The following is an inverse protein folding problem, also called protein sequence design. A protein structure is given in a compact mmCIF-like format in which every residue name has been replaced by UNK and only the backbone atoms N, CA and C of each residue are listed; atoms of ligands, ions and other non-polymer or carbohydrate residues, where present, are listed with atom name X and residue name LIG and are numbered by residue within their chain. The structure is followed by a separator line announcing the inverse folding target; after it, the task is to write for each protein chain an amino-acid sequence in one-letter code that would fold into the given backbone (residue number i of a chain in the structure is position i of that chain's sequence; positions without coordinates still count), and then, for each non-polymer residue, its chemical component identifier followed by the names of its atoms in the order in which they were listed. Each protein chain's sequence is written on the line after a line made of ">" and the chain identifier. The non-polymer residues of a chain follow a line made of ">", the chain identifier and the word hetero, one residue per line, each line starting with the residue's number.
data_IF_473892046826
#
_entry.id   IF_473892046826
#
_cell.length_a   1.000
_cell.length_b   1.000
_cell.length_c   1.000
_cell.angle_alpha   90.00
_cell.angle_beta   90.00
_cell.angle_gamma   90.00
#
_symmetry.space_group_name_H-M   'P 1'
#
loop_
_entity.id
_entity.type
_entity.pdbx_description
1 polymer ?
#
# COMPACT_ATOMS: atom_id res chain seq x y z
N UNK A 1 -5.41 -30.35 -47.28
CA UNK A 1 -5.75 -29.29 -46.48
C UNK A 1 -7.19 -28.60 -45.53
N UNK A 2 -7.29 -29.64 -44.30
CA UNK A 2 -8.47 -30.01 -44.32
C UNK A 2 -9.16 -28.59 -42.88
N UNK A 3 -9.94 -27.99 -43.59
CA UNK A 3 -10.63 -26.87 -42.55
C UNK A 3 -11.17 -27.72 -41.26
N UNK A 4 -10.63 -27.31 -40.15
CA UNK A 4 -11.19 -28.31 -38.59
C UNK A 4 -12.20 -26.80 -38.16
N UNK A 5 -13.68 -27.42 -38.94
CA UNK A 5 -14.72 -26.79 -37.81
C UNK A 5 -14.64 -27.06 -36.78
N UNK A 6 -14.62 -25.84 -35.35
CA UNK A 6 -14.93 -26.01 -34.29
C UNK A 6 -16.41 -25.94 -34.17
N UNK A 7 -16.86 -27.14 -33.52
CA UNK A 7 -18.52 -27.15 -33.43
C UNK A 7 -18.60 -26.66 -32.13
N UNK A 8 -19.38 -25.20 -32.08
CA UNK A 8 -19.92 -24.90 -30.72
C UNK A 8 -20.69 -25.63 -29.84
N UNK A 9 -20.71 -26.31 -29.18
CA UNK A 9 -21.11 -26.98 -27.67
C UNK A 9 -22.11 -26.20 -27.11
N UNK A 10 -23.46 -26.52 -27.02
CA UNK A 10 -24.66 -25.63 -26.14
C UNK A 10 -24.18 -25.91 -24.67
N UNK A 11 -24.21 -24.86 -23.99
CA UNK A 11 -23.90 -24.45 -22.56
C UNK A 11 -25.43 -24.99 -21.94
N UNK A 12 -25.73 -25.94 -21.39
CA UNK A 12 -26.90 -26.36 -20.59
C UNK A 12 -27.03 -25.64 -19.55
N UNK A 13 -27.78 -24.54 -19.28
CA UNK A 13 -27.87 -23.51 -18.33
C UNK A 13 -29.14 -24.60 -16.95
N UNK A 14 -28.64 -25.29 -16.34
CA UNK A 14 -29.22 -25.91 -15.26
C UNK A 14 -29.62 -24.80 -14.08
N UNK A 15 -31.30 -24.46 -14.20
CA UNK A 15 -31.09 -23.40 -13.29
C UNK A 15 -31.52 -23.87 -12.15
N UNK A 16 -30.84 -23.14 -10.90
CA UNK A 16 -31.48 -23.06 -9.39
C UNK A 16 -33.18 -22.54 -9.08
N UNK A 17 -33.39 -23.26 -8.30
CA UNK A 17 -34.67 -22.77 -7.90
C UNK A 17 -34.44 -21.84 -6.77
N UNK A 18 -35.16 -20.86 -6.43
CA UNK A 18 -35.55 -19.65 -5.46
C UNK A 18 -36.25 -20.60 -4.86
N UNK A 19 -35.13 -20.82 -3.71
CA UNK A 19 -35.83 -21.14 -1.57
C UNK A 19 -35.56 -19.91 -1.09
N UNK A 20 -37.02 -19.35 -0.97
CA UNK A 20 -37.12 -18.04 -0.27
C UNK A 20 -37.49 -18.44 1.53
N UNK A 21 -36.84 -18.22 2.12
CA UNK A 21 -37.19 -18.30 3.88
C UNK A 21 -37.11 -17.01 3.74
N UNK A 22 -38.61 -17.14 4.34
CA UNK A 22 -39.13 -15.71 4.58
C UNK A 22 -39.10 -16.33 6.64
N UNK A 23 -37.92 -15.18 6.97
CA UNK A 23 -37.98 -15.08 8.40
C UNK A 23 -38.47 -14.00 8.72
N UNK A 24 -39.29 -14.15 9.80
CA UNK A 24 -40.36 -13.71 10.58
C UNK A 24 -39.98 -12.39 11.26
N UNK A 25 -40.94 -11.51 11.42
CA UNK A 25 -41.21 -10.13 11.30
C UNK A 25 -41.21 -10.30 13.01
N UNK A 26 -40.26 -9.72 13.86
CA UNK A 26 -41.10 -9.94 15.22
C UNK A 26 -40.66 -7.94 15.80
N UNK A 27 -42.17 -7.37 15.98
CA UNK A 27 -41.62 -5.92 16.70
C UNK A 27 -41.28 -5.61 17.43
N UNK A 28 -41.15 -4.65 18.08
CA UNK A 28 -40.44 -3.76 18.84
C UNK A 28 -41.52 -3.79 20.02
N UNK A 29 -41.10 -3.34 21.18
CA UNK A 29 -41.29 -1.67 21.38
C UNK A 29 -39.77 -0.91 22.79
N UNK A 30 -40.14 0.39 22.58
CA UNK A 30 -39.47 1.21 23.50
C UNK A 30 -39.09 1.61 24.67
N UNK A 31 -38.21 2.25 25.15
CA UNK A 31 -37.90 2.94 26.03
C UNK A 31 -36.75 2.43 27.26
N UNK A 32 -35.34 3.41 27.21
CA UNK A 32 -35.48 4.04 28.67
C UNK A 32 -33.98 4.65 28.74
N UNK A 33 -34.14 6.23 28.30
CA UNK A 33 -33.06 6.94 28.46
C UNK A 33 -32.42 6.63 30.60
N UNK A 34 -31.39 6.43 30.33
CA UNK A 34 -30.96 6.94 31.54
C UNK A 34 -29.10 7.10 31.03
N UNK A 35 -29.01 8.48 31.12
CA UNK A 35 -27.53 9.13 31.40
C UNK A 35 -26.94 9.06 32.44
N UNK A 36 -25.90 8.68 32.85
CA UNK A 36 -24.84 9.31 33.52
C UNK A 36 -23.71 8.74 33.69
N UNK A 37 -23.09 9.94 33.10
CA UNK A 37 -21.48 10.16 33.92
C UNK A 37 -20.10 9.06 33.63
N UNK A 38 -19.95 8.99 32.55
CA UNK A 38 -18.21 8.44 32.32
C UNK A 38 -17.54 10.19 32.20
N UNK A 39 -17.42 10.71 33.16
CA UNK A 39 -16.52 12.19 32.90
C UNK A 39 -15.03 11.40 33.05
N UNK A 40 -14.05 11.81 32.45
CA UNK A 40 -12.75 11.56 32.23
C UNK A 40 -12.08 12.38 33.54
N UNK A 41 -11.40 11.88 34.23
CA UNK A 41 -10.71 12.48 35.04
C UNK A 41 -10.15 13.36 34.47
N UNK A 42 -9.94 15.07 35.52
CA UNK A 42 -8.63 15.60 35.34
C UNK A 42 -7.61 15.25 35.82
N UNK A 43 -6.61 15.09 34.97
CA UNK A 43 -5.23 14.65 35.23
C UNK A 43 -4.40 16.09 36.06
N UNK A 44 -4.11 15.57 37.38
CA UNK A 44 -2.94 16.71 38.05
C UNK A 44 -1.88 17.39 37.56
N UNK A 45 -2.17 18.80 37.11
CA UNK A 45 -1.28 19.39 36.50
C UNK A 45 0.45 18.96 36.68
N UNK A 46 0.78 19.01 35.58
CA UNK A 46 2.40 18.56 35.87
C UNK A 46 2.86 20.43 35.49
N UNK A 47 3.17 20.87 36.98
CA UNK A 47 3.67 22.15 37.06
C UNK A 47 5.09 22.03 36.21
N UNK A 48 5.15 23.14 35.52
CA UNK A 48 6.37 23.62 34.92
C UNK A 48 7.50 23.93 35.38
N UNK A 49 8.68 23.06 35.36
CA UNK A 49 9.92 23.38 35.91
C UNK A 49 10.38 24.91 35.33
N UNK A 50 10.58 26.03 36.00
CA UNK A 50 10.97 27.15 35.48
C UNK A 50 12.53 26.97 35.52
N UNK A 51 13.49 27.75 34.24
CA UNK A 51 14.71 27.90 34.02
C UNK A 51 15.32 27.98 35.07
N UNK A 52 17.06 27.24 35.70
CA UNK A 52 17.73 28.23 35.60
C UNK A 52 18.72 28.36 34.43
N UNK A 53 18.98 29.78 34.08
CA UNK A 53 20.06 30.10 32.95
C UNK A 53 21.67 29.75 33.66
N UNK A 54 22.19 29.41 33.04
CA UNK A 54 24.13 29.26 33.36
C UNK A 54 24.40 29.83 31.70
N UNK A 55 25.27 30.84 31.30
CA UNK A 55 26.02 31.42 30.34
C UNK A 55 26.86 31.09 30.61
N UNK A 56 28.05 30.71 30.07
CA UNK A 56 29.30 30.65 29.71
C UNK A 56 29.90 30.63 28.73
N UNK A 57 31.30 31.42 28.06
CA UNK A 57 31.68 31.46 26.63
C UNK A 57 32.57 30.26 26.22
N UNK A 58 33.07 30.02 24.93
CA UNK A 58 34.40 29.54 24.16
C UNK A 58 34.34 29.22 23.37
N UNK A 59 34.92 30.49 22.22
CA UNK A 59 35.21 29.99 21.27
C UNK A 59 36.31 28.58 20.68
N UNK A 60 36.12 27.93 19.64
CA UNK A 60 37.09 27.14 18.65
C UNK A 60 36.55 26.39 17.67
N UNK A 61 36.95 26.61 16.36
CA UNK A 61 36.58 25.94 15.14
C UNK A 61 38.24 25.31 15.28
N UNK A 62 38.28 24.10 14.70
CA UNK A 62 38.48 24.04 13.09
C UNK A 62 38.02 23.34 12.02
N UNK A 63 37.65 23.67 10.91
CA UNK A 63 36.90 22.40 10.16
C UNK A 63 37.45 21.12 9.82
N UNK A 64 36.34 20.39 9.38
CA UNK A 64 36.60 18.97 9.26
C UNK A 64 36.50 19.22 7.59
N UNK A 65 37.05 17.85 6.95
CA UNK A 65 37.09 18.45 5.30
C UNK A 65 35.93 17.96 4.48
N UNK A 66 35.40 18.74 3.19
CA UNK A 66 34.72 18.50 2.95
C UNK A 66 35.08 17.50 1.72
N UNK A 67 35.04 16.44 2.45
CA UNK A 67 34.28 15.08 1.25
C UNK A 67 33.24 14.84 0.82
N UNK A 68 33.68 15.57 -0.43
CA UNK A 68 32.67 15.75 -1.72
C UNK A 68 32.66 13.70 -1.90
N UNK A 69 32.01 13.28 -1.44
CA UNK A 69 31.41 12.24 -2.31
C UNK A 69 31.23 12.20 -3.71
N UNK A 70 31.48 12.11 -4.68
CA UNK A 70 30.66 12.42 -6.05
C UNK A 70 29.59 11.80 -6.08
N UNK A 71 28.45 12.93 -6.32
CA UNK A 71 27.28 11.92 -6.87
C UNK A 71 27.62 10.74 -7.71
N UNK A 72 27.52 9.80 -7.66
CA UNK A 72 27.06 8.39 -8.09
C UNK A 72 25.57 9.22 -8.36
N UNK A 73 25.81 9.74 -9.88
CA UNK A 73 24.60 9.58 -10.67
C UNK A 73 24.37 8.20 -10.73
N UNK A 74 23.57 7.46 -9.96
CA UNK A 74 23.35 6.64 -10.66
C UNK A 74 22.14 6.96 -11.59
N UNK A 75 22.61 6.53 -12.88
CA UNK A 75 22.19 6.75 -14.17
C UNK A 75 21.00 5.75 -14.29
N UNK A 76 19.20 6.01 -13.56
CA UNK A 76 18.84 5.23 -13.25
C UNK A 76 18.52 4.83 -14.92
N UNK A 77 18.97 3.48 -15.22
CA UNK A 77 18.31 2.59 -16.56
C UNK A 77 16.43 3.22 -16.67
N UNK A 78 16.58 3.84 -17.48
CA UNK A 78 14.90 4.48 -17.87
C UNK A 78 14.24 2.88 -18.20
N UNK A 79 12.86 2.72 -17.29
CA UNK A 79 12.54 1.52 -16.95
C UNK A 79 10.80 2.12 -17.44
N UNK A 80 10.91 0.74 -18.25
CA UNK A 80 8.96 0.78 -18.99
C UNK A 80 8.39 -0.33 -18.01
N UNK A 81 7.39 0.00 -17.95
CA UNK A 81 5.86 -1.20 -17.51
C UNK A 81 4.78 -0.65 -17.75
N UNK A 82 3.91 -1.78 -17.63
CA UNK A 82 2.43 -1.51 -17.56
C UNK A 82 2.04 -2.64 -16.73
N UNK A 83 1.41 -2.13 -15.98
CA UNK A 83 0.82 -2.82 -14.50
C UNK A 83 -0.62 -3.06 -14.30
N UNK A 84 -1.40 -3.70 -13.86
CA UNK A 84 -2.82 -3.19 -13.49
C UNK A 84 -2.14 -3.66 -11.48
N UNK A 85 -2.93 -3.45 -10.93
CA UNK A 85 -3.19 -3.09 -9.37
C UNK A 85 -4.39 -3.36 -8.79
N UNK A 86 -4.66 -4.55 -8.13
CA UNK A 86 -5.89 -4.62 -7.61
C UNK A 86 -5.48 -3.98 -5.95
N UNK A 87 -6.43 -3.39 -5.24
CA UNK A 87 -6.34 -2.62 -3.71
C UNK A 87 -7.95 -3.56 -3.30
N UNK A 88 -7.66 -4.54 -2.41
CA UNK A 88 -8.49 -5.32 -1.54
C UNK A 88 -8.42 -3.79 0.11
N UNK A 89 -10.01 -3.56 0.22
CA UNK A 89 -10.24 -2.67 0.96
C UNK A 89 -10.38 -3.44 2.30
N UNK A 90 -10.43 -3.12 3.75
CA UNK A 90 -10.60 -3.60 5.12
C UNK A 90 -11.78 -4.38 5.38
N UNK A 91 -11.80 -5.02 5.85
CA UNK A 91 -13.23 -6.12 6.12
C UNK A 91 -13.66 -6.15 5.27
N UNK A 92 -13.67 -6.22 3.88
CA UNK A 92 -14.39 -6.51 2.55
C UNK A 92 -14.07 -6.85 1.34
N UNK A 93 -14.64 -7.63 0.97
CA UNK A 93 -14.27 -8.45 -0.35
C UNK A 93 -14.13 -6.95 -1.64
N UNK A 94 -14.14 -5.90 -1.41
CA UNK A 94 -14.75 -4.62 -2.62
C UNK A 94 -13.30 -4.57 -2.90
N UNK A 95 -12.91 -4.52 -4.45
CA UNK A 95 -11.69 -4.13 -4.78
C UNK A 95 -11.84 -2.87 -5.75
N UNK A 96 -10.78 -2.00 -5.84
CA UNK A 96 -10.46 -1.14 -6.81
C UNK A 96 -9.78 -1.48 -7.65
N UNK A 97 -9.49 -1.39 -8.81
CA UNK A 97 -8.75 -1.65 -10.16
C UNK A 97 -8.04 -0.18 -10.31
N UNK A 98 -6.70 -0.13 -10.60
CA UNK A 98 -5.85 1.09 -10.89
C UNK A 98 -4.84 0.46 -12.20
N UNK A 99 -4.33 0.66 -13.03
CA UNK A 99 -3.15 1.21 -14.05
C UNK A 99 -2.49 1.92 -13.91
N UNK A 100 -1.16 1.41 -14.02
CA UNK A 100 0.11 2.63 -14.38
C UNK A 100 1.09 1.93 -15.50
N UNK A 101 1.26 2.73 -16.48
CA UNK A 101 1.60 2.52 -17.23
C UNK A 101 2.89 3.68 -17.70
N UNK A 102 3.91 3.25 -17.58
CA UNK A 102 5.34 3.73 -17.71
C UNK A 102 6.46 3.73 -19.27
N UNK A 103 6.77 5.20 -19.64
CA UNK A 103 7.83 4.94 -20.72
C UNK A 103 9.07 5.36 -20.27
N UNK A 104 9.82 5.40 -20.96
CA UNK A 104 11.42 5.60 -20.21
C UNK A 104 11.32 6.18 -18.88
N UNK A 105 10.48 6.05 -18.11
CA UNK A 105 10.31 6.17 -16.30
C UNK A 105 9.62 7.25 -15.95
N UNK A 106 9.05 7.72 -17.53
CA UNK A 106 7.82 8.70 -17.39
C UNK A 106 6.28 8.10 -17.26
N UNK A 107 5.30 8.79 -16.77
CA UNK A 107 3.98 8.14 -16.73
C UNK A 107 4.07 8.13 -18.18
N UNK A 108 2.82 7.80 -18.92
CA UNK A 108 1.99 7.56 -19.86
C UNK A 108 0.34 7.66 -20.10
N UNK A 109 -0.33 7.74 -20.75
CA UNK A 109 -1.60 7.62 -21.36
C UNK A 109 -1.92 6.35 -20.29
N UNK A 110 -3.56 6.18 -20.14
CA UNK A 110 -4.41 5.31 -19.36
C UNK A 110 -4.03 4.80 -18.10
N UNK A 111 -2.94 5.22 -17.93
CA UNK A 111 -2.37 4.95 -15.92
C UNK A 111 -3.58 5.82 -15.41
N UNK A 112 -3.98 5.02 -13.81
CA UNK A 112 -5.05 5.61 -13.18
C UNK A 112 -4.72 5.92 -11.97
N UNK A 113 -3.44 5.42 -11.17
CA UNK A 113 -2.77 6.04 -10.19
C UNK A 113 -3.03 7.10 -10.03
N UNK A 114 -3.22 7.57 -8.08
CA UNK A 114 -3.26 9.07 -8.23
C UNK A 114 -2.17 9.78 -8.58
N UNK A 115 -0.66 9.40 -8.63
CA UNK A 115 0.53 10.40 -8.55
C UNK A 115 1.29 9.12 -9.43
N UNK A 116 1.17 9.23 -10.48
CA UNK A 116 1.83 8.66 -11.82
C UNK A 116 3.16 8.57 -12.03
N UNK A 117 3.47 10.07 -11.43
CA UNK A 117 5.14 10.06 -12.02
C UNK A 117 5.81 9.85 -10.95
N UNK A 118 5.49 9.70 -9.09
CA UNK A 118 5.77 9.28 -8.00
C UNK A 118 6.21 7.97 -8.27
N UNK A 119 4.74 6.95 -8.70
CA UNK A 119 4.77 5.71 -9.21
C UNK A 119 5.76 4.94 -9.89
N UNK A 120 6.07 5.41 -10.75
CA UNK A 120 7.62 5.31 -11.97
C UNK A 120 8.51 5.50 -11.44
N UNK A 121 8.83 6.66 -10.67
CA UNK A 121 9.39 6.85 -10.21
C UNK A 121 10.09 6.14 -8.76
N UNK A 122 9.14 5.55 -7.77
CA UNK A 122 9.62 4.54 -6.89
C UNK A 122 9.57 3.02 -7.74
N UNK A 123 9.40 2.63 -9.01
CA UNK A 123 9.49 1.23 -9.58
C UNK A 123 11.00 1.82 -10.13
N UNK A 124 11.48 2.53 -10.59
CA UNK A 124 12.71 2.78 -11.15
C UNK A 124 14.02 2.61 -9.72
N UNK A 125 13.51 3.16 -8.59
CA UNK A 125 14.27 3.19 -7.84
C UNK A 125 14.24 1.55 -6.41
N UNK A 126 13.41 1.14 -6.67
CA UNK A 126 12.81 0.01 -5.97
C UNK A 126 11.69 -1.29 -6.37
N UNK A 127 11.69 -1.30 -8.10
CA UNK A 127 11.16 -2.42 -8.12
C UNK A 127 12.58 -3.27 -8.65
N UNK A 128 13.21 -3.29 -9.10
CA UNK A 128 14.05 -4.65 -9.01
C UNK A 128 13.79 -5.55 -8.24
N UNK A 129 14.00 -4.87 -6.35
CA UNK A 129 14.38 -5.09 -4.95
C UNK A 129 12.78 -6.15 -4.79
N UNK A 130 12.00 -5.25 -4.95
CA UNK A 130 10.57 -5.60 -4.17
C UNK A 130 9.54 -6.69 -5.51
N UNK A 131 10.35 -6.60 -7.05
CA UNK A 131 9.91 -7.47 -7.67
C UNK A 131 9.87 -8.51 -8.30
N UNK A 132 11.61 -8.44 -7.89
CA UNK A 132 12.46 -9.93 -8.64
C UNK A 132 13.39 -10.10 -7.51
N UNK A 133 14.04 -9.73 -6.47
CA UNK A 133 14.51 -10.15 -5.29
C UNK A 133 13.71 -11.34 -4.40
N UNK A 134 14.32 -11.80 -4.36
CA UNK A 134 13.73 -13.52 -3.57
C UNK A 134 13.63 -12.55 -2.61
N UNK A 135 12.16 -12.89 -0.95
CA UNK A 135 12.29 -12.52 0.34
C UNK A 135 13.92 -13.46 0.87
N UNK A 136 15.06 -12.98 1.63
CA UNK A 136 15.75 -13.20 2.61
C UNK A 136 14.86 -14.08 3.57
N UNK A 137 15.48 -15.31 3.79
CA UNK A 137 14.55 -16.10 5.05
C UNK A 137 15.36 -16.21 5.87
N UNK A 138 16.75 -15.61 5.97
CA UNK A 138 17.18 -15.13 7.68
C UNK A 138 16.69 -13.76 7.49
N UNK A 139 15.63 -13.19 7.22
CA UNK A 139 15.43 -11.58 7.81
C UNK A 139 14.25 -11.75 8.96
N UNK A 140 14.72 -10.72 9.75
CA UNK A 140 13.92 -10.84 11.20
C UNK A 140 13.29 -9.60 10.72
N UNK A 141 11.68 -10.26 11.45
CA UNK A 141 10.46 -9.11 10.97
C UNK A 141 10.09 -8.79 12.43
N UNK A 142 9.31 -7.60 12.58
CA UNK A 142 8.70 -7.39 13.47
C UNK A 142 7.21 -8.43 13.53
N UNK A 143 6.71 -8.19 14.26
CA UNK A 143 5.39 -9.00 14.69
C UNK A 143 4.22 -7.41 14.45
N UNK A 144 4.23 -6.32 13.40
CA UNK A 144 3.66 -5.50 14.17
C UNK A 144 2.23 -5.30 11.97
N UNK A 145 1.56 -5.28 13.24
CA UNK A 145 0.39 -5.30 11.98
C UNK A 145 -0.31 -4.23 11.48
N UNK A 146 0.22 -3.67 9.99
CA UNK A 146 -0.06 -2.61 9.83
C UNK A 146 -1.25 -1.97 9.16
N UNK A 147 -2.29 -3.41 9.12
CA UNK A 147 -3.49 -3.34 8.25
C UNK A 147 -4.31 -4.27 7.42
N UNK A 148 -5.48 -4.08 7.46
CA UNK A 148 -6.22 -5.23 6.74
C UNK A 148 -6.04 -5.11 5.23
N UNK A 149 -5.45 -3.96 4.68
CA UNK A 149 -5.71 -3.48 3.29
C UNK A 149 -4.17 -4.47 2.70
N UNK A 150 -4.89 -4.96 1.39
CA UNK A 150 -4.46 -5.95 0.64
C UNK A 150 -4.04 -5.46 -0.98
N UNK A 151 -2.86 -5.52 -1.64
CA UNK A 151 -2.72 -5.40 -2.70
C UNK A 151 -2.33 -6.45 -4.19
N UNK A 152 -2.47 -6.78 -4.91
CA UNK A 152 -2.20 -7.61 -6.10
C UNK A 152 -1.88 -6.83 -7.09
N UNK A 153 -0.55 -7.24 -7.69
CA UNK A 153 0.19 -6.07 -8.79
C UNK A 153 0.29 -7.21 -9.89
N UNK A 154 -0.15 -7.10 -10.74
CA UNK A 154 0.21 -7.64 -12.63
C UNK A 154 0.33 -7.21 -13.60
N UNK A 155 1.51 -7.81 -14.37
CA UNK A 155 1.97 -7.30 -15.60
C UNK A 155 2.95 -6.96 -16.21
N UNK A 156 3.83 -5.89 -16.43
CA UNK A 156 5.37 -6.08 -16.42
C UNK A 156 6.22 -4.78 -16.52
N UNK A 157 7.35 -5.42 -15.87
CA UNK A 157 8.56 -4.31 -15.43
C UNK A 157 9.59 -4.84 -16.63
N UNK A 158 10.02 -3.72 -17.26
CA UNK A 158 11.39 -4.08 -17.97
C UNK A 158 11.21 -5.07 -19.23
N UNK A 159 10.09 -5.58 -19.52
CA UNK A 159 9.42 -7.01 -20.11
C UNK A 159 9.69 -7.91 -19.53
N UNK A 160 9.78 -8.18 -17.56
CA UNK A 160 9.33 -8.86 -16.86
C UNK A 160 8.29 -8.76 -16.79
N UNK A 161 7.31 -10.72 -16.67
CA UNK A 161 6.33 -10.68 -15.78
C UNK A 161 6.57 -10.35 -14.86
N UNK A 162 5.20 -9.82 -13.76
CA UNK A 162 5.20 -9.81 -12.62
C UNK A 162 3.66 -10.09 -12.07
N UNK A 163 3.33 -10.76 -10.98
CA UNK A 163 2.25 -11.64 -10.23
C UNK A 163 2.50 -11.44 -8.76
N UNK A 164 2.28 -9.62 -8.04
CA UNK A 164 2.77 -9.69 -6.71
C UNK A 164 1.73 -9.10 -5.51
N UNK A 165 2.01 -10.06 -5.01
CA UNK A 165 0.93 -9.47 -3.51
C UNK A 165 1.65 -8.74 -2.37
N UNK A 166 1.10 -7.80 -1.85
CA UNK A 166 1.57 -6.97 -0.79
C UNK A 166 0.50 -7.13 0.37
N UNK A 167 1.01 -7.01 1.77
CA UNK A 167 0.05 -7.16 2.44
C UNK A 167 0.86 -6.16 3.78
N UNK A 168 -0.01 -6.00 4.72
CA UNK A 168 0.79 -4.99 6.11
C UNK A 168 0.87 -6.23 7.78
N UNK A 169 1.23 -7.26 6.88
CA UNK A 169 1.06 -8.43 8.47
C UNK A 169 2.12 -8.32 9.36
N UNK A 170 3.28 -7.88 8.54
CA UNK A 170 4.51 -7.84 9.58
C UNK A 170 5.50 -6.53 9.59
N UNK A 171 5.99 -5.96 9.84
CA UNK A 171 7.30 -5.31 9.56
C UNK A 171 8.25 -5.06 8.03
N UNK A 172 8.58 -6.26 7.92
CA UNK A 172 8.77 -6.38 6.36
C UNK A 172 7.81 -6.24 5.31
N UNK A 173 6.76 -6.42 5.65
CA UNK A 173 5.63 -6.50 4.72
C UNK A 173 5.24 -5.17 4.34
N UNK A 174 5.05 -4.43 5.59
CA UNK A 174 5.21 -3.10 6.03
C UNK A 174 6.13 -1.88 5.10
N UNK A 175 7.23 -2.30 5.26
CA UNK A 175 8.82 -1.84 4.28
C UNK A 175 8.54 -1.80 3.06
N UNK A 176 7.71 -3.78 2.65
CA UNK A 176 7.35 -3.12 0.82
C UNK A 176 6.31 -2.14 0.59
N UNK A 177 5.18 -2.46 1.50
CA UNK A 177 4.35 -1.56 0.88
C UNK A 177 4.91 -0.01 1.07
N UNK A 178 5.73 0.42 1.79
CA UNK A 178 6.29 1.84 2.27
C UNK A 178 7.07 2.37 0.54
N UNK A 179 7.75 1.62 -0.02
CA UNK A 179 8.58 1.48 -1.04
C UNK A 179 8.11 1.98 -2.24
N UNK A 180 6.73 1.58 -2.19
CA UNK A 180 5.62 1.33 -3.31
C UNK A 180 4.49 2.08 -2.77
N UNK A 181 4.07 2.89 -2.10
CA UNK A 181 2.92 4.13 -1.48
C UNK A 181 2.79 4.50 -2.58
N UNK A 182 3.33 5.17 -3.28
CA UNK A 182 2.99 6.06 -4.61
C UNK A 182 2.35 5.18 -5.60
N UNK A 183 2.28 3.89 -5.80
CA UNK A 183 1.84 3.06 -6.77
C UNK A 183 0.85 2.33 -6.15
N UNK A 184 0.43 2.07 -4.45
CA UNK A 184 -0.28 1.39 -4.02
C UNK A 184 -1.41 2.20 -2.66
N UNK A 185 -0.88 3.10 -2.72
CA UNK A 185 -1.81 4.15 -1.71
C UNK A 185 -1.27 4.44 -0.43
N UNK A 186 -1.35 5.07 0.30
CA UNK A 186 -1.00 5.03 2.13
C UNK A 186 -1.87 4.05 2.45
N UNK A 187 -1.13 3.64 3.53
CA UNK A 187 -1.43 2.47 4.69
C UNK A 187 -2.67 2.40 5.31
N UNK A 188 -3.35 3.59 5.76
CA UNK A 188 -4.51 4.13 5.85
C UNK A 188 -5.42 4.60 5.03
N UNK A 189 -6.89 4.43 5.02
CA UNK A 189 -7.93 4.44 4.11
C UNK A 189 -7.79 6.23 4.21
N UNK A 190 -6.59 7.07 4.15
CA UNK A 190 -6.85 8.37 3.51
C UNK A 190 -6.88 8.84 2.37
N UNK A 191 -8.23 8.85 1.39
CA UNK A 191 -8.53 9.76 0.60
C UNK A 191 -8.28 10.66 0.42
#
# INVERSE_FOLDING_TARGET
>A
MALRSRRSAPRRTRGLPAAALIIGLLAAPSLAACGQGNQPAPSPGITTPASPGTASPGSGSPGAPSESTPPTTEEGTAMDADLTIVLTSAGSDARVERKLVCKDSQPADGSTVRDADAACAALTKHGEKVFFELPDRNRICTQQYGGPQQARVTGTISGREVDKQFSLTDGCKISEWNSMQALLGSRAGEA
#
